data_IF_418157333310
#
_entry.id   IF_418157333310
#
_cell.length_a   1.000
_cell.length_b   1.000
_cell.length_c   1.000
_cell.angle_alpha   90.00
_cell.angle_beta   90.00
_cell.angle_gamma   90.00
#
_symmetry.space_group_name_H-M   'P 1'
#
loop_
_entity.id
_entity.type
_entity.pdbx_description
1 polymer ?
#
# COMPACT_ATOMS: atom_id res chain seq x y z
N UNK A 1 11.50 62.49 23.67
CA UNK A 1 12.57 63.09 22.28
C UNK A 1 13.01 61.90 21.58
N UNK A 2 12.89 61.78 20.28
CA UNK A 2 13.30 61.37 18.81
C UNK A 2 13.71 59.85 19.05
N UNK A 3 12.47 59.05 18.66
CA UNK A 3 12.15 58.44 17.36
C UNK A 3 13.00 58.33 15.76
N UNK A 4 13.58 56.87 15.87
CA UNK A 4 13.91 56.12 15.00
C UNK A 4 13.49 55.22 14.26
N UNK A 5 12.65 55.02 12.83
CA UNK A 5 12.12 54.57 11.93
C UNK A 5 13.19 53.39 11.96
N UNK A 6 13.24 52.14 11.83
CA UNK A 6 14.03 51.38 10.50
C UNK A 6 12.97 50.66 9.42
N UNK A 7 13.30 51.14 8.33
CA UNK A 7 12.61 51.26 7.05
C UNK A 7 13.18 49.58 6.45
N UNK A 8 12.17 48.98 5.99
CA UNK A 8 12.11 48.19 5.32
C UNK A 8 13.34 47.46 4.30
N UNK A 9 14.21 46.75 4.08
CA UNK A 9 14.73 46.50 3.13
C UNK A 9 15.13 44.68 2.47
N UNK A 10 14.30 44.08 2.84
CA UNK A 10 14.30 42.83 2.46
C UNK A 10 13.13 42.31 1.29
N UNK A 11 12.67 43.14 0.92
CA UNK A 11 11.52 42.91 -0.40
C UNK A 11 12.12 42.67 -1.76
N UNK A 12 13.48 43.42 -2.11
CA UNK A 12 13.87 43.16 -3.67
C UNK A 12 15.07 41.58 -3.89
N UNK A 13 15.63 41.53 -2.89
CA UNK A 13 16.62 40.19 -3.40
C UNK A 13 16.18 39.00 -3.79
N UNK A 14 14.89 38.31 -2.76
CA UNK A 14 14.50 37.28 -3.29
C UNK A 14 13.85 37.28 -4.91
N UNK A 15 13.74 38.37 -5.61
CA UNK A 15 12.38 38.43 -7.06
C UNK A 15 14.09 37.99 -7.79
N UNK A 16 15.22 38.24 -7.56
CA UNK A 16 16.26 38.32 -8.67
C UNK A 16 16.76 36.58 -9.13
N UNK A 17 16.95 35.95 -7.93
CA UNK A 17 17.17 35.10 -7.54
C UNK A 17 16.32 34.01 -7.88
N UNK A 18 15.05 33.89 -8.14
CA UNK A 18 13.97 33.09 -8.76
C UNK A 18 13.84 33.42 -10.59
N UNK A 19 13.96 34.64 -10.63
CA UNK A 19 14.42 34.51 -11.88
C UNK A 19 15.73 34.01 -12.80
N UNK A 20 16.71 34.16 -12.32
CA UNK A 20 17.53 33.83 -12.37
C UNK A 20 18.06 31.99 -12.61
N UNK A 21 17.43 31.54 -11.97
CA UNK A 21 17.14 29.54 -11.50
C UNK A 21 15.90 29.44 -13.06
N UNK A 22 15.06 30.38 -13.08
CA UNK A 22 13.69 29.69 -14.39
C UNK A 22 14.45 29.96 -15.55
N UNK A 23 15.91 30.46 -15.67
CA UNK A 23 16.50 30.76 -17.36
C UNK A 23 17.23 29.59 -17.13
N UNK A 24 17.82 29.19 -15.87
CA UNK A 24 19.14 27.84 -16.00
C UNK A 24 18.59 26.87 -16.26
N UNK A 25 16.77 26.52 -16.07
CA UNK A 25 16.40 25.43 -16.17
C UNK A 25 16.10 25.19 -17.66
N UNK A 26 15.55 26.20 -18.32
CA UNK A 26 14.97 26.23 -19.83
C UNK A 26 15.84 26.02 -20.50
N UNK A 27 17.14 26.48 -20.34
CA UNK A 27 18.72 25.93 -21.20
C UNK A 27 18.86 24.63 -21.48
N UNK A 28 18.83 23.50 -20.54
CA UNK A 28 19.11 22.22 -20.14
C UNK A 28 17.73 21.30 -21.04
N UNK A 29 16.72 21.80 -21.16
CA UNK A 29 15.60 20.30 -21.96
C UNK A 29 15.88 21.07 -24.01
N UNK A 30 16.61 21.65 -24.05
CA UNK A 30 16.23 21.74 -25.35
C UNK A 30 17.85 20.79 -26.46
N UNK A 31 18.19 20.18 -25.77
CA UNK A 31 19.47 19.17 -26.47
C UNK A 31 18.83 17.65 -26.35
N UNK A 32 18.00 17.16 -26.39
CA UNK A 32 17.43 16.03 -26.53
C UNK A 32 16.21 15.29 -28.19
N UNK A 33 16.07 16.02 -28.73
CA UNK A 33 15.66 15.40 -29.96
C UNK A 33 16.20 15.39 -31.42
N UNK A 34 17.65 14.55 -31.12
CA UNK A 34 17.75 14.43 -32.60
C UNK A 34 18.87 13.07 -32.09
N UNK A 35 17.87 12.23 -32.14
CA UNK A 35 19.01 10.79 -32.81
C UNK A 35 17.44 9.49 -33.08
N UNK A 36 16.76 9.89 -33.90
CA UNK A 36 16.42 8.18 -34.71
C UNK A 36 15.97 8.43 -35.74
N UNK A 37 16.46 8.53 -37.04
CA UNK A 37 16.31 8.09 -38.35
C UNK A 37 18.11 7.58 -39.11
N UNK A 38 17.50 6.12 -38.77
CA UNK A 38 17.95 4.90 -40.14
C UNK A 38 17.97 3.63 -39.71
N UNK A 39 17.22 3.09 -40.99
CA UNK A 39 17.08 1.44 -40.51
C UNK A 39 15.84 0.86 -41.00
N UNK A 40 15.85 1.06 -42.51
CA UNK A 40 15.34 0.45 -43.62
C UNK A 40 15.71 -0.94 -43.76
N UNK A 41 14.89 -2.09 -44.36
CA UNK A 41 15.38 -3.05 -45.11
C UNK A 41 14.69 -4.11 -44.49
N UNK A 42 13.89 -5.04 -45.02
CA UNK A 42 13.67 -6.43 -45.21
C UNK A 42 12.42 -6.96 -45.54
N UNK A 43 11.76 -7.41 -46.79
CA UNK A 43 10.96 -7.99 -47.62
C UNK A 43 11.21 -9.37 -47.72
N UNK A 44 9.41 -9.68 -46.99
CA UNK A 44 8.70 -11.39 -47.00
C UNK A 44 7.65 -11.55 -47.49
N UNK A 45 7.15 -11.48 -48.50
CA UNK A 45 5.68 -11.64 -48.73
C UNK A 45 5.78 -13.38 -48.87
N UNK A 46 4.77 -13.86 -48.45
CA UNK A 46 4.19 -15.40 -49.41
C UNK A 46 3.06 -15.46 -48.70
N UNK A 47 2.32 -15.65 -50.17
CA UNK A 47 0.80 -15.77 -50.04
C UNK A 47 0.43 -17.18 -50.38
N UNK A 48 -0.31 -18.17 -50.05
CA UNK A 48 -1.09 -19.17 -50.43
C UNK A 48 -2.49 -19.14 -50.12
N UNK A 49 -2.92 -19.06 -51.44
CA UNK A 49 -4.42 -19.37 -51.34
C UNK A 49 -5.42 -20.54 -51.48
N UNK A 50 -6.25 -20.59 -51.16
CA UNK A 50 -6.69 -22.45 -51.30
C UNK A 50 -8.06 -22.32 -51.21
N UNK A 51 -8.69 -22.42 -52.04
CA UNK A 51 -10.14 -22.21 -52.42
C UNK A 51 -10.66 -23.82 -52.33
N UNK A 52 -12.36 -23.77 -51.75
CA UNK A 52 -13.62 -24.72 -52.38
C UNK A 52 -14.08 -25.37 -51.34
N UNK A 53 -15.19 -25.21 -51.80
CA UNK A 53 -16.18 -26.47 -51.61
C UNK A 53 -17.79 -25.84 -51.07
N UNK A 54 -18.53 -25.62 -52.14
CA UNK A 54 -19.95 -25.47 -51.75
C UNK A 54 -20.84 -26.47 -51.96
N UNK A 55 -21.96 -26.54 -50.40
CA UNK A 55 -22.98 -27.89 -50.97
C UNK A 55 -23.78 -27.16 -49.25
N UNK A 56 -24.83 -26.58 -50.19
CA UNK A 56 -26.34 -26.32 -50.30
C UNK A 56 -27.41 -27.82 -49.12
N UNK A 57 -27.99 -27.57 -48.41
CA UNK A 57 -29.01 -28.00 -48.40
C UNK A 57 -29.89 -28.09 -47.30
N UNK A 58 -30.87 -27.17 -46.77
CA UNK A 58 -31.92 -27.55 -45.79
C UNK A 58 -32.13 -28.12 -44.89
N UNK A 59 -32.49 -28.15 -43.87
CA UNK A 59 -33.99 -28.36 -43.21
C UNK A 59 -34.27 -28.12 -41.72
N UNK A 60 -35.21 -27.27 -40.98
CA UNK A 60 -35.85 -27.03 -40.16
C UNK A 60 -35.81 -28.11 -39.43
N UNK A 61 -35.56 -27.70 -37.81
CA UNK A 61 -36.11 -27.55 -37.23
C UNK A 61 -36.74 -26.84 -35.49
N UNK A 62 -37.28 -26.22 -34.80
CA UNK A 62 -37.75 -25.55 -34.06
C UNK A 62 -37.09 -26.19 -32.92
N UNK A 63 -36.24 -26.03 -32.22
CA UNK A 63 -36.21 -26.16 -30.74
C UNK A 63 -35.95 -24.87 -29.95
N UNK A 64 -36.76 -24.34 -29.29
CA UNK A 64 -36.95 -22.93 -28.61
C UNK A 64 -36.78 -23.63 -27.17
N UNK A 65 -34.82 -23.58 -27.30
CA UNK A 65 -34.43 -23.00 -25.89
C UNK A 65 -34.60 -21.51 -25.68
N UNK A 66 -35.02 -21.06 -24.86
CA UNK A 66 -35.09 -19.56 -23.88
C UNK A 66 -33.92 -20.28 -23.27
N UNK A 67 -32.58 -19.93 -23.71
CA UNK A 67 -31.18 -19.72 -22.57
C UNK A 67 -31.12 -18.04 -22.27
N UNK A 68 -32.41 -17.44 -21.29
CA UNK A 68 -31.36 -16.45 -20.44
C UNK A 68 -30.32 -16.44 -20.71
N UNK A 69 -29.55 -15.73 -21.31
CA UNK A 69 -28.03 -15.67 -20.96
C UNK A 69 -28.19 -14.37 -20.24
N UNK A 70 -28.05 -14.27 -18.67
CA UNK A 70 -28.04 -13.15 -18.44
C UNK A 70 -26.75 -12.51 -18.95
N UNK A 71 -26.86 -11.52 -19.74
CA UNK A 71 -25.91 -10.51 -19.89
C UNK A 71 -24.93 -10.20 -18.44
N UNK A 72 -23.41 -10.72 -18.36
CA UNK A 72 -22.97 -10.65 -17.38
C UNK A 72 -22.56 -9.44 -17.74
N UNK A 73 -23.01 -8.19 -17.01
CA UNK A 73 -22.28 -7.11 -16.72
C UNK A 73 -21.00 -7.17 -16.36
N UNK A 74 -19.75 -7.25 -17.04
CA UNK A 74 -18.34 -6.25 -16.84
C UNK A 74 -18.28 -5.51 -16.10
N UNK A 75 -17.97 -5.59 -14.27
CA UNK A 75 -17.01 -4.21 -14.10
C UNK A 75 -15.55 -4.47 -14.55
N UNK A 76 -14.97 -3.25 -14.47
CA UNK A 76 -13.80 -2.53 -14.48
C UNK A 76 -13.05 -2.14 -13.28
N UNK A 77 -11.71 -2.94 -12.98
CA UNK A 77 -11.43 -1.88 -11.61
C UNK A 77 -9.81 -1.94 -12.11
N UNK A 78 -9.31 -0.54 -12.07
CA UNK A 78 -7.92 -0.18 -12.06
C UNK A 78 -7.68 -0.22 -10.94
N UNK A 79 -6.09 0.13 -10.60
CA UNK A 79 -4.70 0.27 -9.71
C UNK A 79 -3.89 1.31 -9.93
N UNK A 80 -3.89 2.25 -9.46
CA UNK A 80 -2.62 3.89 -9.43
C UNK A 80 -1.61 3.43 -8.05
N UNK A 81 -0.21 3.33 -8.43
CA UNK A 81 0.69 2.98 -7.35
C UNK A 81 1.93 3.70 -7.71
N UNK A 82 2.56 3.95 -6.45
CA UNK A 82 3.99 5.16 -6.61
C UNK A 82 4.93 3.94 -6.59
N UNK A 83 4.87 2.93 -6.52
CA UNK A 83 6.01 1.84 -7.06
C UNK A 83 5.65 0.71 -7.78
N UNK A 84 6.00 -0.59 -7.67
CA UNK A 84 6.00 -2.05 -8.32
C UNK A 84 5.05 -2.74 -7.66
N UNK A 85 4.35 -3.79 -8.66
CA UNK A 85 3.46 -4.62 -8.28
C UNK A 85 4.62 -5.94 -7.03
N UNK A 86 5.97 -5.54 -7.32
CA UNK A 86 6.69 -7.02 -6.81
C UNK A 86 7.54 -5.93 -5.73
N UNK A 87 7.33 -5.38 -4.94
CA UNK A 87 8.04 -3.93 -4.28
C UNK A 87 8.37 -5.26 -2.73
N UNK A 88 7.90 -6.02 -2.57
CA UNK A 88 7.48 -6.79 -1.38
C UNK A 88 7.21 -6.45 -0.15
N UNK A 89 6.23 -4.82 -0.49
CA UNK A 89 5.87 -4.06 0.72
C UNK A 89 4.56 -3.95 0.00
N UNK A 90 4.56 -2.13 0.51
CA UNK A 90 3.05 -1.72 0.37
C UNK A 90 2.24 -1.76 -1.25
N UNK A 91 2.93 -1.99 -2.25
CA UNK A 91 2.23 -1.35 -3.38
C UNK A 91 1.73 -3.18 -3.86
N UNK A 92 2.67 -4.10 -3.51
CA UNK A 92 2.32 -5.41 -3.68
C UNK A 92 1.40 -6.43 -2.79
N UNK A 93 1.05 -5.46 -1.77
CA UNK A 93 0.39 -5.91 -0.51
C UNK A 93 -1.17 -5.45 -1.19
N UNK A 94 -0.91 -4.31 -1.72
CA UNK A 94 -2.94 -3.78 -2.45
C UNK A 94 -3.16 -4.59 -3.54
N UNK A 95 -2.03 -4.89 -4.82
CA UNK A 95 -2.05 -5.34 -5.58
C UNK A 95 -2.29 -6.99 -5.42
N UNK A 96 -2.27 -7.67 -4.33
CA UNK A 96 -2.16 -8.91 -3.23
C UNK A 96 -3.94 -9.21 -2.99
N UNK A 97 -4.28 -8.15 -2.92
CA UNK A 97 -5.46 -7.85 -1.74
C UNK A 97 -6.56 -7.54 -2.96
N UNK A 98 -6.36 -6.46 -4.35
CA UNK A 98 -7.26 -6.84 -5.43
C UNK A 98 -7.19 -8.16 -6.21
N UNK A 99 -5.76 -8.71 -6.29
CA UNK A 99 -5.87 -10.28 -6.85
C UNK A 99 -6.83 -11.21 -6.07
N UNK A 100 -7.44 -11.28 -4.78
CA UNK A 100 -7.51 -11.91 -3.89
C UNK A 100 -8.82 -11.51 -4.10
N UNK A 101 -9.88 -10.04 -4.30
CA UNK A 101 -11.32 -9.86 -4.15
C UNK A 101 -11.56 -9.89 -5.34
N UNK A 102 -11.04 -10.29 -6.38
CA UNK A 102 -10.92 -11.31 -7.60
C UNK A 102 -11.72 -12.35 -7.94
N UNK A 103 -10.90 -12.93 -7.20
CA UNK A 103 -10.93 -14.50 -7.16
C UNK A 103 -12.62 -15.04 -6.37
N UNK A 104 -13.42 -13.73 -5.60
CA UNK A 104 -14.31 -13.87 -5.25
C UNK A 104 -15.70 -12.97 -6.32
N UNK A 105 -15.17 -12.14 -7.04
CA UNK A 105 -15.75 -11.41 -7.82
C UNK A 105 -15.74 -11.16 -9.56
N UNK A 106 -16.25 -12.97 -9.94
CA UNK A 106 -15.91 -13.12 -11.29
C UNK A 106 -16.78 -11.91 -12.48
N UNK A 107 -17.39 -11.32 -11.71
CA UNK A 107 -17.69 -9.96 -13.25
C UNK A 107 -16.89 -8.75 -13.21
N UNK A 108 -16.08 -9.29 -12.52
CA UNK A 108 -14.92 -8.13 -12.35
C UNK A 108 -13.54 -8.12 -13.42
N UNK A 109 -13.46 -7.13 -13.85
CA UNK A 109 -11.83 -7.43 -15.06
C UNK A 109 -10.98 -6.72 -14.41
N UNK A 110 -9.54 -6.60 -14.72
CA UNK A 110 -8.54 -5.64 -14.15
C UNK A 110 -7.68 -5.34 -14.76
N UNK A 111 -7.85 -4.07 -15.08
CA UNK A 111 -6.87 -3.63 -16.13
C UNK A 111 -5.85 -3.39 -15.44
N UNK A 112 -4.56 -3.29 -16.54
CA UNK A 112 -3.30 -3.20 -16.44
C UNK A 112 -2.78 -1.98 -15.18
N UNK A 113 -2.56 -2.58 -13.63
CA UNK A 113 -1.77 -1.53 -13.17
C UNK A 113 -1.00 -0.30 -13.42
N UNK A 114 -1.15 0.94 -13.24
CA UNK A 114 -0.45 1.86 -13.27
C UNK A 114 0.86 1.66 -12.34
N UNK A 115 1.63 1.40 -12.44
CA UNK A 115 2.61 1.30 -11.30
C UNK A 115 4.02 2.83 -11.58
N UNK A 116 4.76 3.30 -10.64
CA UNK A 116 5.74 4.07 -10.77
C UNK A 116 5.29 5.58 -10.95
N UNK A 117 3.66 5.57 -10.69
CA UNK A 117 2.81 7.28 -10.83
C UNK A 117 3.26 7.77 -9.85
N UNK A 118 4.61 9.09 -10.06
CA UNK A 118 4.36 10.25 -9.69
C UNK A 118 3.57 10.87 -9.28
N UNK A 119 3.53 11.55 -7.98
CA UNK A 119 2.83 12.96 -7.31
C UNK A 119 1.90 13.14 -8.54
N UNK A 120 2.58 14.28 -9.24
CA UNK A 120 2.73 15.43 -10.17
C UNK A 120 1.90 14.79 -11.77
N UNK A 121 2.18 12.99 -11.65
CA UNK A 121 1.13 12.50 -12.88
C UNK A 121 -0.14 11.54 -12.35
N UNK A 122 -0.19 11.51 -10.94
CA UNK A 122 -1.47 11.14 -10.00
C UNK A 122 -2.89 11.23 -10.68
N UNK A 123 -3.44 12.88 -11.16
CA UNK A 123 -4.19 13.34 -11.49
C UNK A 123 -4.44 12.80 -12.92
N UNK A 124 -3.39 12.90 -13.79
CA UNK A 124 -3.49 12.22 -15.31
C UNK A 124 -3.43 11.01 -15.22
N UNK A 125 -2.80 10.37 -14.60
CA UNK A 125 -3.25 8.68 -14.25
C UNK A 125 -5.16 8.30 -14.14
N UNK A 126 -5.67 8.86 -13.24
CA UNK A 126 -6.84 8.77 -12.75
C UNK A 126 -7.57 9.02 -14.03
N UNK A 127 -7.21 10.05 -14.51
CA UNK A 127 -8.05 10.62 -15.90
C UNK A 127 -8.05 9.65 -16.97
N UNK A 128 -6.89 9.04 -16.89
CA UNK A 128 -7.05 8.22 -17.65
C UNK A 128 -7.53 7.16 -17.99
N UNK A 129 -8.35 6.41 -16.77
CA UNK A 129 -9.52 5.33 -16.22
C UNK A 129 -11.01 6.12 -16.11
N UNK A 130 -10.94 7.60 -15.74
CA UNK A 130 -11.96 7.82 -16.22
C UNK A 130 -12.32 8.11 -17.73
N UNK A 131 -11.81 8.69 -18.46
CA UNK A 131 -11.91 8.27 -19.94
C UNK A 131 -12.03 7.08 -20.36
N UNK A 132 -11.99 5.77 -19.80
CA UNK A 132 -11.94 4.61 -20.55
C UNK A 132 -13.41 4.09 -19.60
N UNK A 133 -14.25 4.46 -18.63
CA UNK A 133 -15.34 4.22 -17.78
C UNK A 133 -15.21 3.20 -16.95
N UNK A 134 -13.94 3.20 -16.26
CA UNK A 134 -13.78 2.19 -15.21
C UNK A 134 -14.54 2.24 -13.77
N UNK A 135 -15.25 0.95 -13.25
CA UNK A 135 -16.12 1.49 -12.66
C UNK A 135 -15.19 1.27 -11.22
N UNK A 136 -14.01 1.38 -10.85
CA UNK A 136 -13.72 1.45 -9.60
C UNK A 136 -12.08 1.50 -9.99
N UNK A 137 -11.13 2.86 -9.50
CA UNK A 137 -10.26 3.33 -9.43
C UNK A 137 -9.50 3.12 -8.02
N UNK A 138 -8.65 2.72 -8.09
CA UNK A 138 -8.00 2.37 -6.48
C UNK A 138 -6.79 3.10 -6.65
N UNK A 139 -6.51 4.25 -5.54
CA UNK A 139 -5.32 5.08 -5.34
C UNK A 139 -4.87 4.06 -3.90
N UNK A 140 -2.84 3.70 -4.12
CA UNK A 140 -3.29 2.74 -3.34
C UNK A 140 -1.83 3.92 -2.27
N UNK A 141 -2.67 4.50 -1.56
CA UNK A 141 -2.49 5.44 -0.30
C UNK A 141 -2.65 6.76 -0.54
N UNK A 142 -2.64 7.84 0.56
CA UNK A 142 -3.04 8.49 1.13
C UNK A 142 -2.39 9.92 -0.07
N UNK A 143 -1.12 9.67 -0.48
CA UNK A 143 -0.61 10.47 -1.73
C UNK A 143 -1.59 10.95 -2.53
N UNK A 144 -2.38 9.99 -2.96
CA UNK A 144 -3.40 10.56 -4.50
C UNK A 144 -4.84 11.15 -3.71
N UNK A 145 -4.88 11.39 -2.66
CA UNK A 145 -6.00 12.23 -2.27
C UNK A 145 -5.85 13.09 -2.35
N UNK A 146 -4.95 13.75 -2.16
CA UNK A 146 -4.33 15.78 -2.36
C UNK A 146 -4.83 15.66 -3.78
N UNK A 147 -4.17 15.04 -4.81
CA UNK A 147 -4.24 15.14 -6.29
C UNK A 147 -5.63 14.84 -7.02
N UNK A 148 -6.26 14.04 -6.48
CA UNK A 148 -7.21 13.54 -7.01
C UNK A 148 -9.10 14.54 -6.80
N UNK A 149 -8.84 15.50 -6.46
CA UNK A 149 -9.65 16.39 -5.74
C UNK A 149 -10.56 17.03 -6.85
N UNK A 150 -9.99 17.36 -8.27
CA UNK A 150 -10.21 17.70 -9.05
C UNK A 150 -11.08 17.18 -10.15
N UNK A 151 -9.90 16.01 -10.25
CA UNK A 151 -10.63 14.58 -11.09
C UNK A 151 -11.98 14.12 -10.61
N UNK A 152 -11.89 13.87 -9.39
CA UNK A 152 -13.13 13.31 -8.47
C UNK A 152 -14.47 14.64 -9.19
N UNK A 153 -14.07 15.36 -9.09
CA UNK A 153 -15.75 16.55 -8.97
C UNK A 153 -15.90 16.24 -10.47
N UNK A 154 -14.73 16.31 -11.22
CA UNK A 154 -15.22 16.09 -12.92
C UNK A 154 -16.06 15.17 -13.42
N UNK A 155 -15.40 14.01 -12.57
CA UNK A 155 -15.98 12.76 -12.73
C UNK A 155 -17.34 12.29 -12.32
N UNK A 156 -18.36 13.27 -10.99
CA UNK A 156 -19.35 13.00 -10.73
C UNK A 156 -20.18 13.72 -11.13
N UNK A 157 -20.06 14.94 -12.08
CA UNK A 157 -20.76 15.24 -13.21
C UNK A 157 -20.49 14.45 -14.67
N UNK A 158 -19.67 14.13 -15.56
CA UNK A 158 -19.46 13.85 -16.28
C UNK A 158 -18.88 12.01 -16.98
N UNK A 159 -18.87 11.65 -15.29
CA UNK A 159 -18.88 9.72 -15.64
C UNK A 159 -19.19 9.29 -14.47
N UNK A 160 -20.57 9.20 -14.38
CA UNK A 160 -21.48 9.29 -12.39
C UNK A 160 -21.60 7.92 -12.62
N UNK A 161 -20.91 6.60 -12.92
CA UNK A 161 -20.95 5.42 -12.92
C UNK A 161 -19.14 5.44 -12.00
N UNK A 162 -17.91 6.35 -12.20
CA UNK A 162 -16.95 5.72 -12.12
C UNK A 162 -16.27 6.19 -10.58
N UNK A 163 -16.01 5.11 -9.89
CA UNK A 163 -15.69 5.53 -8.61
C UNK A 163 -14.18 5.36 -7.95
N UNK A 164 -13.96 5.90 -7.08
CA UNK A 164 -12.87 5.70 -6.44
C UNK A 164 -12.52 5.14 -4.90
N UNK A 165 -11.74 4.30 -4.87
CA UNK A 165 -11.13 4.34 -3.66
C UNK A 165 -9.83 4.63 -3.44
N UNK A 166 -9.62 5.01 -1.86
CA UNK A 166 -8.27 5.43 -1.61
C UNK A 166 -7.59 5.52 -0.07
N UNK A 167 -6.65 4.45 -0.64
CA UNK A 167 -6.40 3.37 0.95
C UNK A 167 -5.55 4.40 1.41
N UNK A 168 -5.44 4.16 3.11
CA UNK A 168 -4.92 4.81 3.97
C UNK A 168 -4.93 6.12 4.09
N UNK A 169 -6.41 6.47 4.14
CA UNK A 169 -6.74 7.81 4.20
C UNK A 169 -7.73 8.21 4.86
N UNK A 170 -7.89 9.43 5.93
CA UNK A 170 -9.05 9.56 6.76
C UNK A 170 -9.45 10.60 5.62
N UNK A 171 -10.55 10.70 5.09
CA UNK A 171 -11.71 11.39 4.40
C UNK A 171 -11.80 12.75 5.34
N UNK A 172 -11.92 12.44 6.32
CA UNK A 172 -12.48 13.94 7.52
C UNK A 172 -11.00 14.96 7.67
N UNK A 173 -9.63 14.71 7.42
CA UNK A 173 -9.00 15.39 7.47
C UNK A 173 -7.96 14.89 6.34
N UNK A 174 -7.62 15.03 5.19
CA UNK A 174 -7.14 14.48 4.23
C UNK A 174 -7.94 15.12 3.16
N UNK A 175 -9.35 14.93 3.09
CA UNK A 175 -9.92 15.03 1.66
C UNK A 175 -10.87 16.26 1.83
N UNK A 176 -9.90 17.51 2.81
CA UNK A 176 -11.07 18.72 3.18
C UNK A 176 -11.39 19.46 2.07
N UNK A 177 -10.59 19.31 1.05
CA UNK A 177 -10.99 19.88 -0.37
C UNK A 177 -11.31 19.67 -1.25
N UNK A 178 -11.90 19.00 -1.20
CA UNK A 178 -13.09 17.79 -2.51
C UNK A 178 -14.44 18.73 -2.26
N UNK A 179 -15.13 18.85 -3.38
CA UNK A 179 -15.72 19.76 -4.33
C UNK A 179 -17.24 18.45 -3.92
N UNK A 180 -16.97 17.34 -4.07
CA UNK A 180 -18.07 16.18 -3.43
C UNK A 180 -17.25 15.42 -3.17
N UNK A 181 -17.41 14.38 -2.43
CA UNK A 181 -17.16 12.69 -1.82
C UNK A 181 -18.23 11.80 -2.08
N UNK A 182 -19.21 12.32 -3.02
CA UNK A 182 -20.07 11.10 -3.73
C UNK A 182 -19.85 9.51 -3.89
N UNK A 183 -18.93 9.42 -5.35
CA UNK A 183 -18.61 9.35 -5.73
C UNK A 183 -16.81 8.45 -5.16
N UNK A 184 -16.35 8.81 -3.85
CA UNK A 184 -15.59 8.16 -3.73
C UNK A 184 -15.69 7.89 -2.13
N UNK A 185 -14.71 6.61 -1.47
CA UNK A 185 -14.45 5.52 -0.33
C UNK A 185 -13.15 5.59 -0.31
N UNK A 186 -12.77 5.48 1.17
CA UNK A 186 -11.43 5.76 1.89
C UNK A 186 -11.22 3.86 2.16
N UNK A 187 -10.25 3.74 2.84
CA UNK A 187 -9.89 2.58 3.31
C UNK A 187 -8.66 3.15 4.28
N UNK A 188 -9.46 2.58 5.75
CA UNK A 188 -8.12 2.69 6.62
C UNK A 188 -8.22 1.67 7.93
N UNK A 189 -7.02 0.94 7.59
CA UNK A 189 -6.74 -0.34 8.36
C UNK A 189 -6.45 0.59 10.09
N UNK A 190 -6.71 -0.71 11.27
CA UNK A 190 -6.67 -0.10 11.96
C UNK A 190 -5.07 -0.65 12.62
N UNK A 191 -4.22 -0.01 12.25
CA UNK A 191 -2.64 -0.20 12.55
C UNK A 191 -2.87 -0.17 14.18
N UNK A 192 -3.28 0.02 14.58
CA UNK A 192 -3.10 -0.43 16.21
C UNK A 192 -3.30 -1.98 16.54
N UNK A 193 -3.74 -2.78 15.91
CA UNK A 193 -4.34 -3.85 15.93
C UNK A 193 -3.01 -4.52 15.01
N UNK A 194 -2.77 -4.17 14.06
CA UNK A 194 -1.81 -4.41 13.24
C UNK A 194 -0.16 -4.12 14.11
N UNK A 195 -0.22 -3.50 14.97
CA UNK A 195 1.21 -3.12 15.55
C UNK A 195 1.14 -4.40 16.83
N UNK A 196 0.15 -4.02 17.56
CA UNK A 196 -0.37 -5.23 18.80
C UNK A 196 0.01 -6.52 18.25
N UNK A 197 -0.57 -7.16 16.99
CA UNK A 197 -0.31 -8.50 16.52
C UNK A 197 1.36 -8.79 17.09
N UNK A 198 1.95 -7.70 15.93
CA UNK A 198 3.26 -8.01 15.69
C UNK A 198 4.00 -7.85 17.04
N UNK A 199 3.74 -7.09 18.02
CA UNK A 199 4.46 -7.06 19.03
C UNK A 199 4.02 -8.37 20.25
N UNK A 200 2.93 -8.58 19.90
CA UNK A 200 2.93 -9.74 20.99
C UNK A 200 3.78 -10.92 20.16
N UNK A 201 3.73 -11.16 19.25
CA UNK A 201 5.04 -11.92 18.34
C UNK A 201 6.23 -12.01 19.08
N UNK A 202 6.38 -10.40 19.22
CA UNK A 202 8.04 -10.30 19.10
C UNK A 202 8.34 -10.42 20.91
N UNK A 203 7.50 -10.13 21.53
CA UNK A 203 7.46 -9.86 23.06
C UNK A 203 7.45 -11.10 24.02
N UNK A 204 6.87 -12.53 22.91
CA UNK A 204 6.82 -14.01 22.92
C UNK A 204 8.57 -14.66 22.45
N UNK A 205 8.89 -13.61 21.26
CA UNK A 205 9.80 -14.70 20.83
C UNK A 205 11.37 -14.64 21.32
N UNK A 206 11.43 -12.72 21.64
CA UNK A 206 12.53 -12.48 22.09
C UNK A 206 13.09 -12.85 22.96
N UNK A 207 14.67 -13.37 22.73
CA UNK A 207 15.04 -13.67 24.80
C UNK A 207 16.27 -12.50 24.71
N UNK A 208 16.49 -11.71 23.93
CA UNK A 208 17.86 -10.53 24.82
C UNK A 208 16.68 -9.29 25.31
N UNK A 209 15.47 -9.26 25.07
CA UNK A 209 14.26 -8.71 25.75
C UNK A 209 14.84 -7.13 24.76
N UNK A 210 15.47 -6.81 23.56
CA UNK A 210 15.46 -5.75 22.68
C UNK A 210 14.95 -6.13 21.53
N UNK A 211 13.92 -5.47 20.62
CA UNK A 211 13.12 -5.63 19.67
C UNK A 211 13.46 -4.04 19.02
N UNK A 212 13.46 -4.58 17.55
CA UNK A 212 13.53 -3.13 16.35
C UNK A 212 12.43 -2.97 15.42
N UNK A 213 12.38 -1.88 15.29
CA UNK A 213 11.57 -1.60 14.52
C UNK A 213 12.01 -0.52 13.33
N UNK A 214 11.95 -0.45 11.96
CA UNK A 214 12.29 0.10 10.72
C UNK A 214 10.71 0.76 10.17
N UNK A 215 10.68 1.86 10.20
CA UNK A 215 9.73 2.95 9.40
C UNK A 215 10.38 3.49 8.02
N UNK A 216 9.86 3.89 7.14
CA UNK A 216 10.15 4.37 6.21
C UNK A 216 10.01 6.15 6.12
N UNK A 217 8.74 6.39 6.72
CA UNK A 217 8.71 7.75 7.13
C UNK A 217 7.61 8.10 8.30
N UNK A 218 7.89 9.14 9.00
CA UNK A 218 7.18 9.36 10.44
C UNK A 218 6.02 9.67 10.20
N UNK A 219 4.89 8.83 9.80
CA UNK A 219 3.79 9.28 9.45
C UNK A 219 2.93 8.67 10.70
N UNK A 220 1.50 9.53 10.72
CA UNK A 220 0.57 8.77 12.04
C UNK A 220 0.72 7.60 12.39
N UNK A 221 0.59 6.85 10.94
CA UNK A 221 -0.05 5.15 10.76
C UNK A 221 1.34 4.51 11.01
N UNK A 222 2.93 4.79 10.82
CA UNK A 222 3.64 4.43 11.32
C UNK A 222 4.20 4.49 12.52
N UNK A 223 3.83 6.01 13.39
CA UNK A 223 3.68 5.84 14.72
C UNK A 223 2.84 5.14 15.66
N UNK A 224 1.59 5.03 15.46
CA UNK A 224 0.62 4.19 15.68
C UNK A 224 1.37 2.78 15.88
N UNK A 225 1.52 2.24 14.70
CA UNK A 225 1.92 0.67 13.99
C UNK A 225 3.02 0.32 15.59
N UNK A 226 4.35 1.16 15.20
CA UNK A 226 5.11 1.63 16.28
C UNK A 226 4.97 1.47 17.61
N UNK A 227 3.74 2.21 17.97
CA UNK A 227 3.75 2.40 19.42
C UNK A 227 2.86 1.48 20.01
N UNK A 228 1.83 0.45 19.32
CA UNK A 228 1.25 -0.57 19.52
C UNK A 228 2.07 -1.53 19.64
N UNK A 229 3.27 -2.04 18.48
CA UNK A 229 3.88 -3.07 18.80
C UNK A 229 4.80 -3.53 19.88
N UNK A 230 5.35 -2.05 20.29
CA UNK A 230 6.24 -1.82 21.71
C UNK A 230 5.31 -2.01 22.59
N UNK A 231 3.81 -1.43 22.75
CA UNK A 231 3.16 -1.52 24.09
C UNK A 231 2.51 -2.90 24.47
N UNK A 232 2.48 -3.96 23.12
CA UNK A 232 2.15 -5.21 23.36
C UNK A 232 3.20 -5.91 23.52
N UNK A 233 4.81 -5.72 23.31
CA UNK A 233 6.06 -6.30 23.71
C UNK A 233 5.93 -6.17 25.41
N UNK A 234 5.41 -5.07 25.68
CA UNK A 234 5.70 -4.50 27.00
C UNK A 234 4.89 -4.79 27.80
N UNK A 235 3.73 -5.60 27.42
CA UNK A 235 2.57 -5.96 27.93
C UNK A 235 3.01 -7.37 28.74
N UNK A 236 3.82 -8.37 27.56
CA UNK A 236 4.14 -9.74 28.15
C UNK A 236 5.10 -9.81 28.63
N UNK A 237 6.16 -8.58 28.60
CA UNK A 237 7.31 -8.51 29.41
C UNK A 237 8.01 -6.40 29.58
N UNK A 238 7.93 -6.25 30.93
CA UNK A 238 7.80 -4.69 30.49
C UNK A 238 9.44 -4.62 30.98
N UNK A 239 10.18 -5.52 30.91
CA UNK A 239 11.99 -5.13 30.35
C UNK A 239 12.12 -5.22 29.20
N UNK A 240 10.87 -5.01 28.10
CA UNK A 240 11.44 -5.37 26.77
C UNK A 240 11.65 -3.79 26.27
N UNK A 241 12.55 -3.47 25.80
CA UNK A 241 13.69 -1.95 24.89
C UNK A 241 13.11 -2.45 23.20
N UNK A 242 12.72 -0.84 22.75
CA UNK A 242 12.20 -0.86 21.50
C UNK A 242 13.37 0.03 21.04
N UNK A 243 14.06 -0.67 19.46
CA UNK A 243 14.58 1.00 19.04
C UNK A 243 13.81 0.99 17.68
N UNK A 244 14.04 1.89 17.10
CA UNK A 244 13.25 2.45 15.98
C UNK A 244 13.86 3.36 14.94
N UNK A 245 13.54 3.36 14.12
CA UNK A 245 13.67 4.65 12.96
C UNK A 245 12.48 5.11 12.45
N UNK A 246 12.48 6.03 11.74
CA UNK A 246 11.31 6.62 11.04
C UNK A 246 11.71 7.60 10.19
N UNK A 247 12.61 7.24 9.48
CA UNK A 247 13.62 8.21 8.03
C UNK A 247 14.22 7.17 7.36
N UNK A 248 13.70 6.11 7.38
CA UNK A 248 14.80 5.03 6.16
C UNK A 248 14.22 4.91 4.72
N UNK A 249 13.38 5.87 4.53
CA UNK A 249 12.83 5.85 3.14
C UNK A 249 12.17 4.19 2.65
N UNK A 250 12.17 4.16 1.73
CA UNK A 250 11.03 2.44 1.35
C UNK A 250 12.35 2.13 0.29
N UNK A 251 13.24 2.33 -0.24
CA UNK A 251 13.65 1.70 -1.64
C UNK A 251 15.60 1.19 -1.11
N UNK A 252 15.99 1.81 -0.06
CA UNK A 252 17.27 1.24 0.26
C UNK A 252 17.75 0.42 1.06
N UNK A 253 17.46 -0.83 0.40
CA UNK A 253 18.04 -2.03 1.35
C UNK A 253 19.38 -2.07 2.04
N UNK A 254 20.26 -1.66 1.66
CA UNK A 254 21.59 -1.33 2.08
C UNK A 254 21.23 -0.35 3.59
N UNK A 255 20.49 0.54 3.80
CA UNK A 255 20.40 0.86 5.03
C UNK A 255 19.36 0.55 6.05
N UNK A 256 18.38 -0.73 5.81
CA UNK A 256 18.01 -1.42 6.59
C UNK A 256 18.94 -2.58 6.95
N UNK A 257 19.78 -3.10 6.18
CA UNK A 257 21.03 -3.67 6.25
C UNK A 257 21.76 -3.43 7.55
N UNK A 258 21.99 -2.02 6.89
CA UNK A 258 23.02 -1.14 8.09
C UNK A 258 22.36 -1.30 9.55
N UNK A 259 21.19 -0.49 10.15
CA UNK A 259 20.39 -0.29 10.67
C UNK A 259 20.50 -1.84 11.76
N UNK A 260 19.90 -2.70 11.15
CA UNK A 260 19.78 -4.11 11.67
C UNK A 260 20.88 -4.59 12.42
N UNK A 261 22.18 -4.44 11.57
CA UNK A 261 23.60 -4.95 12.00
C UNK A 261 24.14 -3.85 13.06
N UNK A 262 24.01 -2.70 12.88
CA UNK A 262 24.17 -1.90 14.06
C UNK A 262 23.52 -2.16 15.27
N UNK A 263 21.87 -2.44 15.20
CA UNK A 263 21.43 -2.72 16.51
C UNK A 263 21.34 -4.18 17.15
N UNK A 264 21.67 -4.86 16.26
CA UNK A 264 22.04 -6.24 16.73
C UNK A 264 23.31 -6.11 17.46
N UNK A 265 24.27 -5.36 16.99
CA UNK A 265 25.77 -5.64 17.06
C UNK A 265 25.45 -4.75 18.82
N UNK A 266 24.96 -3.41 18.81
CA UNK A 266 24.99 -2.37 19.97
C UNK A 266 24.07 -2.49 21.24
N UNK A 267 22.82 -3.01 20.36
CA UNK A 267 21.56 -3.02 21.11
C UNK A 267 21.16 -4.64 21.45
N UNK A 268 21.59 -5.31 21.16
CA UNK A 268 21.35 -6.76 21.11
C UNK A 268 19.75 -7.12 20.36
N UNK A 269 19.37 -6.53 19.36
CA UNK A 269 18.39 -6.58 18.70
C UNK A 269 18.56 -7.99 18.04
N UNK A 270 17.31 -9.12 18.94
CA UNK A 270 16.62 -10.08 18.13
C UNK A 270 15.71 -10.58 17.41
N UNK A 271 14.78 -9.81 17.15
CA UNK A 271 13.15 -9.26 16.44
C UNK A 271 13.07 -8.26 15.92
N UNK A 272 12.82 -8.46 14.59
CA UNK A 272 12.95 -7.10 13.70
C UNK A 272 10.86 -7.03 13.77
N UNK A 273 10.81 -5.84 13.23
CA UNK A 273 9.41 -5.76 12.29
C UNK A 273 9.43 -4.61 11.68
N UNK A 274 9.57 -4.25 10.35
CA UNK A 274 9.64 -3.03 9.58
C UNK A 274 8.25 -2.61 8.88
N UNK A 275 8.18 -1.13 8.10
CA UNK A 275 6.92 -0.90 7.79
C UNK A 275 7.80 0.14 6.81
N UNK A 276 9.05 -0.35 5.74
CA UNK A 276 9.78 0.19 4.82
C UNK A 276 9.98 -0.58 3.72
N UNK A 277 9.19 -1.49 3.33
CA UNK A 277 9.22 -2.58 1.86
C UNK A 277 10.68 -2.65 1.52
N UNK A 278 11.60 -2.27 0.39
CA UNK A 278 13.12 -2.71 -0.23
C UNK A 278 13.78 -2.75 1.35
N UNK A 279 13.85 -1.63 2.53
CA UNK A 279 14.41 -1.46 3.31
C UNK A 279 14.43 -3.04 4.48
N UNK A 280 13.57 -3.11 4.83
CA UNK A 280 12.85 -4.55 5.41
C UNK A 280 13.13 -5.62 5.10
N UNK A 281 13.38 -5.67 3.51
CA UNK A 281 14.61 -6.71 2.73
C UNK A 281 15.91 -6.81 3.45
N UNK A 282 16.60 -5.74 3.25
CA UNK A 282 18.04 -5.41 3.78
C UNK A 282 18.29 -5.85 5.98
N UNK A 283 16.68 -5.62 6.57
CA UNK A 283 16.55 -5.98 7.60
C UNK A 283 17.12 -7.59 7.56
N UNK A 284 16.11 -7.90 6.87
CA UNK A 284 15.87 -9.68 6.91
C UNK A 284 17.48 -10.25 6.70
N UNK A 285 18.18 -9.61 5.48
CA UNK A 285 19.45 -10.44 5.20
C UNK A 285 20.38 -10.17 6.46
N UNK A 286 20.55 -9.25 7.15
CA UNK A 286 21.27 -8.77 8.26
C UNK A 286 20.75 -9.45 9.79
N UNK A 287 19.75 -9.73 9.69
CA UNK A 287 19.18 -11.14 10.45
C UNK A 287 19.47 -12.23 10.49
N UNK A 288 19.59 -12.72 8.74
CA UNK A 288 20.16 -13.99 7.93
C UNK A 288 21.31 -14.57 8.61
N UNK A 289 22.03 -12.71 8.32
CA UNK A 289 23.48 -12.96 8.31
C UNK A 289 24.24 -13.05 9.93
N UNK A 290 23.29 -12.73 10.58
CA UNK A 290 23.18 -12.92 12.56
C UNK A 290 22.90 -14.27 12.56
N UNK A 291 22.13 -15.09 12.22
CA UNK A 291 21.88 -16.36 12.67
C UNK A 291 19.85 -16.54 12.61
N UNK A 292 19.44 -16.88 11.54
CA UNK A 292 17.73 -17.60 11.76
C UNK A 292 17.59 -17.95 12.28
N UNK A 293 18.58 -18.63 13.33
CA UNK A 293 18.05 -19.55 14.76
C UNK A 293 18.13 -18.89 15.72
N UNK A 294 17.89 -17.79 15.66
CA UNK A 294 18.37 -16.70 16.83
C UNK A 294 17.61 -15.39 16.47
N UNK A 295 17.89 -14.87 15.62
CA UNK A 295 17.11 -13.77 14.60
C UNK A 295 16.11 -13.45 13.99
N UNK A 296 14.65 -13.14 14.33
CA UNK A 296 13.89 -13.50 13.52
C UNK A 296 13.25 -11.70 13.28
N UNK A 297 12.35 -11.83 12.17
CA UNK A 297 11.25 -11.31 11.29
C UNK A 297 9.95 -11.40 11.48
N UNK A 298 9.15 -10.22 11.86
CA UNK A 298 7.44 -10.41 11.56
C UNK A 298 7.57 -9.64 10.53
N UNK A 299 6.79 -9.93 9.09
CA UNK A 299 6.79 -8.85 8.07
C UNK A 299 5.26 -8.24 7.81
N UNK A 300 4.96 -7.67 7.28
CA UNK A 300 3.97 -7.23 6.76
C UNK A 300 4.09 -6.48 5.10
N UNK A 301 3.45 -6.11 4.45
CA UNK A 301 1.59 -6.29 4.68
C UNK A 301 1.08 -7.93 4.19
N UNK A 302 1.97 -9.24 3.84
CA UNK A 302 1.50 -10.10 3.32
C UNK A 302 2.13 -10.95 3.63
N UNK A 303 1.89 -12.18 3.87
CA UNK A 303 2.61 -13.20 4.18
C UNK A 303 3.60 -14.01 3.20
N UNK A 304 4.85 -14.05 3.79
CA UNK A 304 6.24 -14.26 3.31
C UNK A 304 6.83 -15.50 3.92
N UNK A 305 5.86 -16.36 4.83
CA UNK A 305 6.90 -17.49 5.74
C UNK A 305 6.70 -19.00 4.49
N UNK A 306 8.34 -18.98 4.44
CA UNK A 306 8.06 -20.14 3.85
C UNK A 306 8.54 -19.81 2.16
N UNK A 307 8.91 -17.91 1.86
CA UNK A 307 9.52 -17.85 0.61
C UNK A 307 11.06 -17.83 0.79
N UNK A 308 11.77 -18.43 1.02
CA UNK A 308 13.49 -18.09 1.00
C UNK A 308 13.47 -16.95 2.00
N UNK A 309 12.92 -17.02 2.41
CA UNK A 309 12.97 -15.60 4.27
C UNK A 309 13.01 -16.76 5.57
N UNK A 310 14.45 -16.55 5.56
CA UNK A 310 14.71 -17.81 6.70
C UNK A 310 14.14 -17.33 8.52
N UNK A 311 14.22 -15.96 8.43
CA UNK A 311 14.23 -15.23 9.65
C UNK A 311 12.63 -14.73 9.75
N UNK A 312 12.03 -14.93 8.58
CA UNK A 312 10.65 -14.43 9.01
C UNK A 312 9.76 -15.59 9.86
N UNK A 313 9.33 -15.43 10.90
CA UNK A 313 8.46 -15.72 11.93
C UNK A 313 6.87 -16.26 11.56
N UNK A 314 6.55 -15.06 11.27
CA UNK A 314 5.17 -14.99 10.45
C UNK A 314 4.79 -13.35 10.10
N UNK A 315 3.86 -13.42 9.86
CA UNK A 315 3.62 -11.86 9.05
C UNK A 315 2.17 -11.47 9.42
N UNK A 316 2.31 -10.09 9.72
CA UNK A 316 0.99 -8.88 9.92
C UNK A 316 0.76 -8.86 8.82
N UNK A 317 -0.93 -9.18 8.13
CA UNK A 317 -1.40 -8.90 7.01
C UNK A 317 -2.22 -8.14 7.11
N UNK A 318 -2.64 -7.15 6.26
CA UNK A 318 -3.64 -6.69 5.94
C UNK A 318 -4.66 -6.23 4.48
N UNK A 319 -5.87 -6.64 4.46
CA UNK A 319 -6.35 -6.75 3.57
C UNK A 319 -6.79 -5.48 3.22
N UNK A 320 -6.80 -5.00 1.87
CA UNK A 320 -7.25 -3.54 1.81
C UNK A 320 -8.67 -3.26 1.80
N UNK A 321 -9.46 -4.44 1.79
CA UNK A 321 -10.80 -4.34 1.73
C UNK A 321 -11.48 -4.39 0.42
N UNK A 322 -11.12 -3.96 -0.63
CA UNK A 322 -11.22 -3.80 -1.99
C UNK A 322 -12.31 -4.59 -2.46
N UNK A 323 -12.68 -6.38 -2.25
CA UNK A 323 -13.89 -6.63 -1.92
C UNK A 323 -15.15 -6.17 -2.02
N UNK A 324 -14.87 -5.60 -0.43
CA UNK A 324 -15.90 -4.81 0.26
C UNK A 324 -16.76 -4.08 -0.65
N UNK A 325 -15.38 -2.90 -1.42
CA UNK A 325 -15.84 -1.88 -2.36
C UNK A 325 -16.59 -2.05 -3.78
N UNK A 326 -15.72 -3.42 -4.09
CA UNK A 326 -16.72 -4.05 -5.22
C UNK A 326 -18.11 -4.35 -4.92
N UNK A 327 -18.39 -4.63 -3.89
CA UNK A 327 -19.88 -5.09 -3.58
C UNK A 327 -20.60 -4.04 -3.62
N UNK A 328 -20.34 -2.56 -2.99
CA UNK A 328 -20.80 -1.52 -2.35
C UNK A 328 -21.22 -1.01 -3.88
N UNK A 329 -19.79 -1.21 -4.53
CA UNK A 329 -20.49 -0.79 -6.48
C UNK A 329 -21.29 -1.53 -7.01
N UNK A 330 -21.22 -2.68 -6.82
CA UNK A 330 -22.90 -3.75 -7.16
C UNK A 330 -23.98 -3.25 -6.87
N UNK A 331 -24.27 -3.29 -5.48
CA UNK A 331 -24.97 -2.80 -4.75
C UNK A 331 -25.67 -1.56 -5.12
N UNK A 332 -24.82 -0.40 -5.58
CA UNK A 332 -24.97 0.64 -5.50
C UNK A 332 -25.54 1.16 -4.64
N UNK A 333 -24.17 1.50 -3.34
CA UNK A 333 -24.31 1.81 -1.76
C UNK A 333 -22.67 2.39 -1.68
N UNK A 334 -22.28 2.43 -2.50
CA UNK A 334 -20.67 2.86 -2.81
C UNK A 334 -20.71 4.50 -2.64
N UNK A 335 -20.17 5.35 -1.82
CA UNK A 335 -19.79 6.36 -1.93
C UNK A 335 -19.38 6.96 -0.99
N UNK A 336 -20.33 8.63 -1.01
CA UNK A 336 -20.45 9.85 0.65
C UNK A 336 -19.06 10.10 1.32
N UNK A 337 -17.90 9.22 1.17
CA UNK A 337 -16.74 9.65 2.02
C UNK A 337 -16.34 8.92 3.21
N UNK A 338 -17.12 7.53 2.59
CA UNK A 338 -17.34 6.69 3.65
C UNK A 338 -15.70 6.08 4.02
N UNK A 339 -15.53 5.79 5.32
CA UNK A 339 -14.15 5.00 5.76
C UNK A 339 -14.30 3.66 5.84
N UNK A 340 -14.20 2.61 4.99
CA UNK A 340 -13.89 1.37 5.04
C UNK A 340 -12.71 1.11 6.38
N UNK A 341 -13.13 0.62 7.71
CA UNK A 341 -12.27 0.35 8.57
C UNK A 341 -11.69 -1.00 8.13
N UNK A 342 -10.32 -1.47 7.71
CA UNK A 342 -10.08 -2.75 8.09
C UNK A 342 -9.09 -3.22 9.23
N UNK A 343 -10.48 -4.29 9.72
CA UNK A 343 -9.76 -4.99 11.73
C UNK A 343 -9.42 -6.25 11.39
N UNK A 344 -9.49 -6.93 12.51
CA UNK A 344 -9.71 -8.18 13.32
C UNK A 344 -11.06 -8.63 12.74
N UNK A 345 -12.27 -8.15 13.29
CA UNK A 345 -13.41 -8.31 13.18
C UNK A 345 -13.92 -8.74 11.33
N UNK A 346 -13.58 -8.05 10.48
CA UNK A 346 -13.46 -7.77 9.21
C UNK A 346 -12.98 -8.98 8.29
N UNK A 347 -11.61 -9.11 8.59
CA UNK A 347 -10.40 -9.59 7.82
C UNK A 347 -9.28 -8.83 7.31
N UNK A 348 -9.34 -7.41 7.57
CA UNK A 348 -8.79 -6.25 7.13
C UNK A 348 -7.21 -6.83 7.77
N UNK A 349 -6.89 -7.14 9.01
CA UNK A 349 -6.04 -7.05 9.69
C UNK A 349 -6.02 -8.79 10.40
N UNK A 350 -4.95 -9.50 10.04
CA UNK A 350 -4.51 -10.94 10.59
C UNK A 350 -3.32 -11.00 10.34
N UNK A 351 -2.70 -12.32 11.33
CA UNK A 351 -1.46 -13.07 10.84
C UNK A 351 -1.84 -13.72 9.87
N UNK A 352 -0.24 -14.10 9.42
CA UNK A 352 -0.19 -14.73 8.48
C UNK A 352 0.07 -16.51 9.25
N UNK A 353 0.79 -17.20 8.34
CA UNK A 353 1.21 -18.75 8.92
C UNK A 353 2.32 -18.27 10.02
N UNK A 354 2.57 -19.33 10.58
CA UNK A 354 3.44 -19.44 11.25
C UNK A 354 4.67 -20.28 11.05
N UNK A 355 6.00 -19.94 11.09
CA UNK A 355 7.27 -20.62 10.42
C UNK A 355 7.43 -21.90 11.42
N UNK A 356 7.90 -23.14 10.99
CA UNK A 356 8.48 -24.06 12.20
C UNK A 356 9.33 -23.38 13.67
N UNK A 357 9.84 -22.46 13.08
CA UNK A 357 10.80 -21.82 14.46
C UNK A 357 9.79 -21.27 15.51
N UNK A 358 8.34 -21.13 15.51
CA UNK A 358 7.37 -21.19 16.14
C UNK A 358 6.84 -22.23 17.05
N UNK A 359 7.00 -22.15 18.08
CA UNK A 359 6.88 -23.25 18.98
C UNK A 359 5.27 -23.27 19.29
N UNK A 360 4.40 -24.39 19.07
CA UNK A 360 2.98 -24.32 19.28
C UNK A 360 2.67 -24.01 20.63
N UNK A 361 3.41 -23.59 21.51
CA UNK A 361 3.27 -22.98 22.97
C UNK A 361 3.24 -21.55 22.69
N UNK A 362 4.22 -20.90 21.74
CA UNK A 362 3.76 -19.67 21.49
C UNK A 362 3.03 -19.31 20.88
N UNK A 363 2.39 -20.10 19.62
CA UNK A 363 1.44 -19.78 18.67
C UNK A 363 0.11 -19.85 19.33
N UNK A 364 -0.12 -20.58 20.38
CA UNK A 364 -1.51 -20.67 21.16
C UNK A 364 -1.46 -19.57 22.17
N UNK A 365 -0.22 -18.95 22.53
CA UNK A 365 -0.45 -17.64 23.03
C UNK A 365 -0.61 -16.62 22.31
N UNK A 366 0.21 -16.29 21.42
CA UNK A 366 -0.23 -15.55 19.99
C UNK A 366 -2.16 -15.47 20.39
N UNK A 367 -2.42 -16.81 19.88
CA UNK A 367 -3.99 -16.74 19.65
C UNK A 367 -4.89 -16.17 20.55
N UNK A 368 -4.21 -16.69 21.94
CA UNK A 368 -5.01 -16.05 23.08
C UNK A 368 -4.84 -14.86 23.11
N UNK A 369 -3.76 -13.88 22.76
CA UNK A 369 -3.75 -12.68 22.94
C UNK A 369 -4.44 -11.57 21.92
N UNK A 370 -4.56 -12.51 20.70
CA UNK A 370 -4.96 -11.97 19.71
C UNK A 370 -6.61 -11.77 19.64
N UNK A 371 -7.30 -12.65 20.32
CA UNK A 371 -8.66 -12.36 20.83
C UNK A 371 -8.91 -11.45 22.16
N UNK A 372 -7.90 -11.09 22.79
CA UNK A 372 -7.82 -9.89 23.46
C UNK A 372 -7.69 -8.95 22.87
N UNK A 373 -6.40 -8.40 21.57
CA UNK A 373 -6.46 -7.48 21.01
C UNK A 373 -7.65 -7.42 19.81
N UNK A 374 -8.18 -8.23 19.27
CA UNK A 374 -9.97 -8.13 18.38
C UNK A 374 -10.82 -7.08 19.39
N UNK A 375 -10.88 -8.12 20.67
CA UNK A 375 -11.87 -7.30 21.70
C UNK A 375 -11.46 -5.95 22.57
N UNK A 376 -10.43 -5.04 22.10
CA UNK A 376 -9.88 -4.21 22.33
C UNK A 376 -9.38 -3.98 23.80
N UNK A 377 -9.42 -5.16 24.49
CA UNK A 377 -8.39 -5.17 26.22
C UNK A 377 -7.42 -5.80 26.54
N UNK A 378 -6.25 -5.79 25.50
CA UNK A 378 -4.97 -6.45 25.05
C UNK A 378 -3.98 -5.14 25.93
N UNK A 379 -4.23 -3.79 24.86
CA UNK A 379 -3.64 -2.51 25.36
C UNK A 379 -4.72 -1.59 24.80
N UNK A 380 -3.97 -0.23 25.75
CA UNK A 380 -5.09 0.77 25.73
C UNK A 380 -4.74 1.61 24.62
N UNK A 381 -5.89 2.68 24.10
CA UNK A 381 -5.12 4.06 23.33
C UNK A 381 -4.35 4.79 24.49
N UNK A 382 -4.52 4.94 25.54
CA UNK A 382 -3.92 5.70 26.26
C UNK A 382 -2.22 5.43 26.63
N UNK A 383 -1.87 4.06 26.47
CA UNK A 383 -0.67 3.37 26.84
C UNK A 383 0.14 3.64 25.03
N UNK A 384 -0.48 3.32 23.83
CA UNK A 384 -0.28 3.55 22.96
C UNK A 384 0.02 5.09 22.95
N UNK A 385 -1.04 6.11 23.00
CA UNK A 385 -0.54 7.33 23.12
C UNK A 385 0.66 8.55 23.62
N UNK A 386 0.89 7.28 25.10
CA UNK A 386 1.96 7.53 25.74
C UNK A 386 3.18 7.50 25.27
N UNK A 387 3.52 6.28 24.51
CA UNK A 387 4.80 5.93 23.96
C UNK A 387 4.86 6.68 22.81
N UNK A 388 3.60 7.00 21.99
CA UNK A 388 3.59 8.23 20.69
C UNK A 388 4.83 9.49 20.73
N UNK A 389 3.76 9.55 22.10
CA UNK A 389 4.45 11.04 22.93
C UNK A 389 5.48 11.19 23.15
N UNK A 390 6.44 10.33 23.29
CA UNK A 390 7.64 9.84 23.86
C UNK A 390 8.79 10.24 22.72
N UNK A 391 8.26 9.77 21.00
CA UNK A 391 9.38 9.76 19.85
C UNK A 391 9.33 10.94 19.14
#
# INVERSE_FOLDING_TARGET
MRGATCTSLNGRRKGHIMSEIKKSLSAVMLDRRQAIVLGLGGMGALALAGCGGSGSSSSSSDSSSSGSGSEQSSYKVAMIMSGIITDGGWDQGHYESLKRALESHPKWEMLEPKENTADADAATAAQTYVDQDVDLIIGNGNQFASDWAEVVADAADSHPKVHFLITNTDPTTEMTDYETLDPVETVLPDFKQTGALAGVVAGLMTKTKSIGFIGGMKLPSTLTKYSAYLAAAQKIDPSIQGQYNFEAGFTDASLGTNLTQQWITLNNVDVMWGDASAVDNGARQALEAAGADTHFDIAQPIDIVGDDQPTVVTSTVTDWMIGQAMDEVESGSFGGGKAITGNMDNGGISLGKFSDRVSKDVQDKVKEYSEQIKAGTFITDDEVSTIQKSL
#
